data_IF_452716618916
#
_entry.id   IF_452716618916
#
_cell.length_a   1.000
_cell.length_b   1.000
_cell.length_c   1.000
_cell.angle_alpha   90.00
_cell.angle_beta   90.00
_cell.angle_gamma   90.00
#
_symmetry.space_group_name_H-M   'P 1'
#
loop_
_entity.id
_entity.type
_entity.pdbx_description
1 polymer ?
#
# COMPACT_ATOMS: atom_id res chain seq x y z
N UNK A 1 8.85 -10.08 -21.91
CA UNK A 1 10.26 -8.91 -21.86
C UNK A 1 10.97 -9.38 -20.72
N UNK A 2 12.46 -9.75 -21.58
CA UNK A 2 13.66 -10.65 -20.67
C UNK A 2 14.07 -9.10 -20.07
N UNK A 3 14.54 -9.42 -18.40
CA UNK A 3 15.04 -8.31 -18.02
C UNK A 3 16.57 -9.11 -16.90
N UNK A 4 17.45 -8.43 -16.74
CA UNK A 4 18.58 -8.77 -15.90
C UNK A 4 18.15 -7.77 -14.22
N UNK A 5 19.04 -8.12 -13.12
CA UNK A 5 19.21 -7.74 -11.80
C UNK A 5 19.23 -6.20 -12.37
N UNK A 6 20.39 -5.71 -12.75
CA UNK A 6 20.84 -4.21 -12.45
C UNK A 6 19.94 -3.52 -13.22
N UNK A 7 18.96 -3.86 -13.92
CA UNK A 7 17.66 -3.28 -14.17
C UNK A 7 16.66 -2.48 -13.14
N UNK A 8 16.64 -3.20 -12.09
CA UNK A 8 16.20 -3.04 -11.15
C UNK A 8 16.88 -1.60 -9.79
N UNK A 9 18.00 -1.17 -10.30
CA UNK A 9 18.99 -0.25 -10.17
C UNK A 9 18.43 1.04 -10.86
N UNK A 10 18.35 0.56 -12.07
CA UNK A 10 17.72 1.82 -13.42
C UNK A 10 16.82 1.94 -12.83
N UNK A 11 15.54 1.45 -12.44
CA UNK A 11 14.01 1.41 -11.99
C UNK A 11 14.18 2.94 -10.75
N UNK A 12 15.09 1.95 -9.94
CA UNK A 12 15.23 2.96 -8.66
C UNK A 12 15.38 4.23 -8.68
N UNK A 13 16.27 4.36 -9.40
CA UNK A 13 17.22 5.66 -9.68
C UNK A 13 15.98 6.30 -10.23
N UNK A 14 15.12 5.73 -11.55
CA UNK A 14 14.55 6.98 -11.98
C UNK A 14 13.46 7.00 -10.84
N UNK A 15 12.65 6.37 -10.01
CA UNK A 15 11.87 6.64 -8.71
C UNK A 15 12.05 7.42 -8.16
N UNK A 16 13.24 7.74 -8.14
CA UNK A 16 14.32 8.45 -6.48
C UNK A 16 13.93 9.90 -7.62
N UNK A 17 13.96 10.11 -8.40
CA UNK A 17 14.11 12.04 -9.11
C UNK A 17 12.54 12.03 -9.08
N UNK A 18 11.23 11.70 -8.70
CA UNK A 18 10.10 11.64 -8.62
C UNK A 18 9.60 13.01 -7.70
N UNK A 19 10.40 12.53 -6.38
CA UNK A 19 9.75 13.36 -5.13
C UNK A 19 10.53 14.52 -4.84
N UNK A 20 11.95 14.80 -5.00
CA UNK A 20 13.13 16.03 -5.89
C UNK A 20 12.31 16.84 -6.44
N UNK A 21 11.93 16.40 -7.44
CA UNK A 21 11.11 17.32 -8.37
C UNK A 21 9.92 17.79 -7.76
N UNK A 22 9.02 17.13 -7.41
CA UNK A 22 7.15 17.23 -7.21
C UNK A 22 7.92 18.25 -5.64
N UNK A 23 8.76 18.23 -5.15
CA UNK A 23 9.09 19.11 -3.87
C UNK A 23 9.50 20.61 -4.20
N UNK A 24 10.11 20.86 -5.43
CA UNK A 24 9.54 22.26 -6.11
C UNK A 24 8.37 22.75 -6.58
N UNK A 25 7.26 21.92 -6.81
CA UNK A 25 6.01 22.55 -6.71
C UNK A 25 5.31 22.38 -5.69
N UNK A 26 5.48 21.17 -4.70
CA UNK A 26 4.18 21.23 -3.36
C UNK A 26 5.09 21.09 -2.76
N UNK A 27 5.78 21.69 -1.61
CA UNK A 27 6.44 21.59 -0.46
C UNK A 27 6.29 20.74 0.32
N UNK A 28 6.37 20.16 1.40
CA UNK A 28 6.20 19.99 2.90
C UNK A 28 5.82 18.25 2.45
N UNK A 29 5.71 17.70 1.59
CA UNK A 29 5.19 16.00 1.39
C UNK A 29 6.49 15.06 2.54
N UNK A 30 7.03 15.79 3.15
CA UNK A 30 8.08 15.12 3.55
C UNK A 30 7.55 15.24 5.34
N UNK A 31 6.81 15.78 5.70
CA UNK A 31 6.23 16.21 6.94
C UNK A 31 5.02 15.24 6.98
N UNK A 32 4.55 14.11 6.26
CA UNK A 32 3.31 13.17 6.14
C UNK A 32 3.63 11.62 5.23
N UNK A 33 2.49 11.76 5.22
CA UNK A 33 2.31 10.15 4.82
C UNK A 33 1.59 10.14 2.90
N UNK A 34 2.18 8.95 2.48
CA UNK A 34 1.29 8.90 1.22
C UNK A 34 0.49 7.57 0.94
N UNK A 35 -0.92 8.07 0.80
CA UNK A 35 -2.10 7.16 0.75
C UNK A 35 -2.17 5.78 -0.63
N UNK A 36 -1.21 5.20 -0.97
CA UNK A 36 -0.87 4.64 -2.10
C UNK A 36 -1.60 3.24 -2.05
N UNK A 37 -2.55 2.74 -3.06
CA UNK A 37 -3.41 1.40 -3.70
C UNK A 37 -2.32 0.86 -4.32
N UNK A 38 -1.17 -0.05 -4.03
CA UNK A 38 -0.14 -0.67 -4.77
C UNK A 38 -0.55 -2.69 -4.74
N UNK A 39 -0.47 -2.79 -6.00
CA UNK A 39 -0.90 -4.33 -5.55
C UNK A 39 -0.38 -4.80 -6.46
N UNK A 40 0.34 -6.62 -5.74
CA UNK A 40 1.29 -7.81 -6.57
C UNK A 40 -0.34 -7.88 -7.68
N UNK A 41 0.38 -9.05 -8.65
CA UNK A 41 -0.04 -10.07 -9.14
C UNK A 41 0.34 -11.18 -9.45
N UNK A 42 -0.63 -12.27 -9.70
CA UNK A 42 -0.04 -13.40 -10.22
C UNK A 42 1.38 -13.66 -10.89
N UNK A 43 2.06 -14.71 -10.40
CA UNK A 43 3.24 -15.00 -11.28
C UNK A 43 3.32 -16.65 -11.99
N UNK A 44 3.71 -16.67 -12.39
CA UNK A 44 4.16 -17.55 -12.94
C UNK A 44 5.84 -18.43 -13.64
N UNK A 45 5.96 -19.82 -13.40
CA UNK A 45 7.45 -20.14 -13.94
C UNK A 45 7.37 -20.94 -15.22
N UNK A 46 8.45 -20.36 -15.90
CA UNK A 46 8.33 -20.61 -17.21
C UNK A 46 8.97 -22.19 -17.19
N UNK A 47 8.31 -22.94 -18.39
CA UNK A 47 9.09 -24.84 -18.56
C UNK A 47 10.82 -24.83 -18.20
N UNK A 48 11.73 -23.36 -18.55
CA UNK A 48 13.27 -23.38 -17.89
C UNK A 48 13.04 -22.50 -16.46
N UNK A 49 12.48 -22.78 -15.75
CA UNK A 49 12.06 -22.47 -14.17
C UNK A 49 12.40 -20.55 -14.04
N UNK A 50 12.49 -19.93 -14.93
CA UNK A 50 12.51 -18.23 -14.96
C UNK A 50 10.76 -17.88 -14.21
N UNK A 51 11.09 -17.05 -13.28
CA UNK A 51 9.64 -16.50 -13.02
C UNK A 51 9.46 -15.61 -13.59
N UNK A 52 8.06 -15.66 -14.28
CA UNK A 52 7.37 -14.40 -15.01
C UNK A 52 6.17 -13.68 -14.28
N UNK A 53 6.55 -12.28 -14.42
CA UNK A 53 5.22 -11.94 -13.59
C UNK A 53 5.61 -10.00 -13.89
N UNK A 54 4.56 -9.54 -13.93
CA UNK A 54 4.07 -8.24 -13.87
C UNK A 54 5.37 -7.02 -13.67
N UNK A 55 5.63 -6.45 -14.04
CA UNK A 55 6.95 -5.66 -13.68
C UNK A 55 7.19 -4.72 -12.14
N UNK A 56 5.42 -4.18 -11.92
CA UNK A 56 5.14 -3.57 -10.55
C UNK A 56 5.59 -4.60 -9.54
N UNK A 57 4.69 -5.93 -9.68
CA UNK A 57 4.76 -7.24 -8.90
C UNK A 57 6.63 -7.71 -8.58
N UNK A 58 7.16 -7.29 -9.22
CA UNK A 58 8.63 -7.72 -9.35
C UNK A 58 9.54 -6.71 -8.71
N UNK A 59 8.98 -5.08 -8.77
CA UNK A 59 9.68 -4.41 -7.64
C UNK A 59 9.37 -4.28 -6.80
N UNK A 60 7.60 -4.52 -5.91
CA UNK A 60 7.34 -4.25 -5.11
C UNK A 60 7.59 -5.87 -4.10
N UNK A 61 8.28 -6.94 -4.89
CA UNK A 61 8.64 -8.09 -4.09
C UNK A 61 10.20 -7.85 -3.68
N UNK A 62 11.11 -6.71 -4.82
CA UNK A 62 12.35 -6.95 -4.69
C UNK A 62 12.87 -6.13 -3.26
N UNK A 63 14.04 -6.11 -3.16
CA UNK A 63 14.80 -5.29 -1.84
C UNK A 63 14.64 -3.78 -1.96
N UNK A 64 14.48 -3.35 -3.17
CA UNK A 64 14.73 -2.25 -3.64
C UNK A 64 12.64 -1.28 -3.10
N UNK A 65 12.27 -2.06 -2.97
CA UNK A 65 11.13 -1.79 -2.14
C UNK A 65 11.05 -2.07 -1.10
N UNK A 66 11.09 -3.40 -0.30
CA UNK A 66 10.59 -4.30 1.10
C UNK A 66 12.00 -3.94 2.20
N UNK A 67 12.97 -3.30 1.31
CA UNK A 67 13.91 -3.01 2.50
C UNK A 67 14.60 -1.69 2.10
N UNK A 68 13.52 -1.00 1.62
CA UNK A 68 14.06 0.40 1.44
C UNK A 68 14.69 1.41 2.64
N UNK A 69 15.65 2.00 2.47
CA UNK A 69 16.09 2.96 3.30
C UNK A 69 15.01 4.00 3.85
N UNK A 70 15.02 4.12 4.86
CA UNK A 70 14.33 5.37 5.25
C UNK A 70 14.11 6.35 4.50
N UNK A 71 13.21 6.76 3.93
CA UNK A 71 13.09 8.05 3.35
C UNK A 71 11.43 9.02 3.38
N UNK A 72 11.55 9.87 3.67
CA UNK A 72 10.55 10.52 4.31
C UNK A 72 9.29 10.82 3.33
N UNK A 73 9.74 10.91 2.17
CA UNK A 73 9.08 11.03 0.80
C UNK A 73 8.84 9.57 0.20
N UNK A 74 8.95 8.13 1.02
CA UNK A 74 8.44 7.10 0.99
C UNK A 74 7.63 6.50 1.70
N UNK A 75 7.54 7.29 2.55
CA UNK A 75 6.72 6.78 4.02
C UNK A 75 5.01 6.74 3.66
N UNK A 76 4.33 5.68 3.61
CA UNK A 76 3.11 5.06 3.19
C UNK A 76 2.34 4.85 4.07
N UNK A 77 1.04 4.95 3.89
CA UNK A 77 0.14 3.96 4.83
C UNK A 77 0.18 2.59 5.41
N UNK A 78 0.79 1.79 4.20
CA UNK A 78 0.27 0.82 3.41
C UNK A 78 1.57 0.00 4.08
N UNK A 79 1.35 -1.04 4.93
CA UNK A 79 2.76 -1.98 4.96
C UNK A 79 2.94 -2.58 4.15
N UNK A 80 3.90 -3.21 3.99
CA UNK A 80 4.42 -4.17 2.84
C UNK A 80 3.89 -5.18 2.41
N UNK A 81 3.72 -5.85 3.91
CA UNK A 81 2.43 -6.85 4.14
C UNK A 81 1.12 -7.03 3.32
N UNK A 82 0.49 -5.91 3.37
CA UNK A 82 -0.79 -5.66 3.21
C UNK A 82 -0.60 -5.80 1.43
N UNK A 83 0.32 -5.09 0.47
CA UNK A 83 0.90 -4.75 -0.94
C UNK A 83 1.05 -6.11 -1.30
N UNK A 84 1.44 -7.13 -0.60
CA UNK A 84 2.45 -8.03 -1.34
C UNK A 84 1.40 -9.41 -0.44
N UNK A 85 0.37 -9.54 -0.13
CA UNK A 85 -0.58 -10.02 0.10
C UNK A 85 -1.29 -10.61 -1.56
N UNK A 86 -1.54 -11.88 -1.59
CA UNK A 86 -1.94 -12.41 -3.22
C UNK A 86 -3.32 -12.23 -3.07
N UNK A 87 -4.08 -12.23 -2.06
CA UNK A 87 -5.54 -12.05 -1.92
C UNK A 87 -5.77 -10.38 -2.40
N UNK A 88 -6.60 -10.03 -3.64
CA UNK A 88 -6.83 -8.58 -3.61
C UNK A 88 -7.77 -8.09 -2.86
N UNK A 89 -8.87 -8.71 -2.50
CA UNK A 89 -10.15 -8.58 -1.52
C UNK A 89 -9.08 -8.18 0.05
N UNK A 90 -8.26 -9.08 0.20
CA UNK A 90 -7.42 -8.90 1.83
C UNK A 90 -6.42 -7.52 1.95
N UNK A 91 -5.74 -7.48 0.26
CA UNK A 91 -4.97 -6.45 0.16
C UNK A 91 -5.21 -4.96 0.04
N UNK A 92 -6.85 -5.17 -0.50
CA UNK A 92 -7.26 -3.76 -0.96
C UNK A 92 -8.20 -3.47 0.37
N UNK A 93 -8.62 -4.01 1.48
CA UNK A 93 -9.26 -4.01 2.74
C UNK A 93 -8.20 -3.54 3.60
N UNK A 94 -6.96 -4.18 3.75
CA UNK A 94 -5.76 -3.74 4.54
C UNK A 94 -5.65 -2.44 4.23
N UNK A 95 -4.96 -2.21 3.09
CA UNK A 95 -4.77 -1.06 3.14
C UNK A 95 -5.40 0.50 2.90
N UNK A 96 -6.79 0.33 2.73
CA UNK A 96 -7.83 0.84 2.60
C UNK A 96 -8.09 1.05 4.57
N UNK A 97 -8.09 -0.17 5.30
CA UNK A 97 -8.24 0.23 6.83
C UNK A 97 -6.93 1.26 7.34
N UNK A 98 -5.75 0.76 7.18
CA UNK A 98 -4.31 1.54 7.55
C UNK A 98 -4.37 2.89 6.80
N UNK A 99 -4.90 3.10 5.82
CA UNK A 99 -4.96 4.50 4.95
C UNK A 99 -5.93 5.79 6.09
N UNK A 100 -7.46 4.85 6.27
CA UNK A 100 -8.50 5.68 7.52
C UNK A 100 -7.71 5.55 8.87
N UNK A 101 -6.73 4.83 9.19
CA UNK A 101 -6.12 4.91 10.51
C UNK A 101 -5.04 6.08 10.69
N UNK A 102 -4.53 6.33 9.59
CA UNK A 102 -3.52 7.54 9.62
C UNK A 102 -4.12 8.91 8.34
N UNK A 103 -5.48 8.70 8.74
CA UNK A 103 -5.87 9.88 7.75
C UNK A 103 -5.69 11.56 7.77
N UNK A 104 -4.89 11.49 9.27
CA UNK A 104 -4.88 12.88 9.69
C UNK A 104 -3.10 13.05 9.35
N UNK A 105 -2.34 12.40 9.03
CA UNK A 105 -1.01 12.41 8.10
C UNK A 105 -0.90 12.03 6.62
N UNK A 106 -2.11 11.62 5.77
CA UNK A 106 -2.23 11.48 4.59
C UNK A 106 -2.09 13.18 3.72
N UNK A 107 -1.04 13.36 3.26
CA UNK A 107 -1.20 14.81 2.40
C UNK A 107 -1.14 14.22 0.78
N UNK A 108 -1.07 13.00 0.39
CA UNK A 108 -1.51 12.73 -0.91
C UNK A 108 -1.52 11.12 -1.07
N UNK A 109 -2.93 11.12 -2.12
CA UNK A 109 -3.27 9.80 -2.54
C UNK A 109 -2.80 9.26 -3.52
N UNK A 110 -3.56 8.05 -3.99
CA UNK A 110 -3.18 7.72 -5.33
C UNK A 110 -3.24 6.16 -5.46
N UNK A 111 -2.96 5.95 -6.65
CA UNK A 111 -2.67 4.37 -7.13
C UNK A 111 -1.47 4.37 -8.58
N UNK A 112 -1.33 3.95 -9.38
CA UNK A 112 -0.21 3.17 -10.10
C UNK A 112 -1.20 3.91 -11.41
N UNK A 113 -2.30 3.24 -11.53
CA UNK A 113 -3.23 3.99 -12.51
C UNK A 113 -4.50 4.63 -11.68
N UNK A 114 -5.74 5.51 -12.41
CA UNK A 114 -6.81 5.92 -12.00
C UNK A 114 -7.61 4.83 -11.93
N UNK A 115 -7.40 3.86 -12.81
CA UNK A 115 -8.68 2.59 -12.68
C UNK A 115 -8.27 2.02 -11.13
N UNK A 116 -7.34 2.02 -10.38
CA UNK A 116 -7.00 1.31 -9.53
C UNK A 116 -7.31 2.19 -8.19
N UNK A 117 -7.14 3.73 -8.56
CA UNK A 117 -7.80 4.77 -7.54
C UNK A 117 -9.23 4.71 -7.31
N UNK A 118 -9.89 4.77 -8.46
CA UNK A 118 -11.51 4.65 -8.17
C UNK A 118 -12.18 3.40 -8.18
N UNK A 119 -11.39 2.14 -7.98
CA UNK A 119 -11.72 0.82 -7.64
C UNK A 119 -11.49 0.74 -5.90
N UNK A 120 -10.80 1.73 -5.24
CA UNK A 120 -10.07 1.94 -3.97
C UNK A 120 -11.70 2.81 -3.46
N UNK A 121 -11.69 3.94 -3.74
CA UNK A 121 -13.06 4.72 -3.93
C UNK A 121 -14.22 3.87 -4.12
N UNK A 122 -14.45 2.90 -5.03
CA UNK A 122 -15.50 1.95 -4.89
C UNK A 122 -15.44 0.64 -4.18
N UNK A 123 -14.66 0.48 -3.55
CA UNK A 123 -14.42 -0.42 -2.71
C UNK A 123 -14.67 0.08 -0.99
N UNK A 124 -14.50 1.90 -0.81
CA UNK A 124 -14.76 2.35 1.04
C UNK A 124 -16.21 2.51 0.44
N UNK A 125 -17.05 2.97 -0.59
CA UNK A 125 -18.43 2.90 -0.74
C UNK A 125 -18.78 1.58 -0.33
N UNK A 126 -18.22 0.06 -1.11
CA UNK A 126 -19.16 -1.06 -0.73
C UNK A 126 -19.02 -1.09 0.78
N UNK A 127 -17.88 -0.94 1.58
CA UNK A 127 -17.06 -1.78 2.62
C UNK A 127 -17.12 -0.68 4.32
N UNK A 128 -17.49 0.65 3.92
CA UNK A 128 -17.44 1.24 4.49
C UNK A 128 -17.43 1.23 6.45
N UNK A 129 -19.08 0.59 6.03
CA UNK A 129 -19.75 -0.28 7.13
C UNK A 129 -18.53 -0.81 8.34
N UNK A 130 -18.50 -2.40 7.83
CA UNK A 130 -17.15 -2.65 8.17
C UNK A 130 -15.95 -2.20 8.92
N UNK A 131 -15.41 -1.26 8.03
CA UNK A 131 -14.23 -0.69 8.03
C UNK A 131 -13.94 0.22 9.40
N UNK A 132 -15.54 0.75 9.36
CA UNK A 132 -15.59 1.56 10.65
C UNK A 132 -15.97 0.78 11.80
N UNK A 133 -16.41 -0.52 12.01
CA UNK A 133 -16.30 -1.27 12.68
C UNK A 133 -15.39 -1.57 13.53
N UNK A 134 -14.28 -2.40 12.34
CA UNK A 134 -13.11 -2.71 12.44
C UNK A 134 -12.42 -1.31 13.53
N UNK A 135 -12.22 -0.41 13.67
CA UNK A 135 -11.74 0.91 14.01
C UNK A 135 -12.60 1.14 15.13
N UNK A 136 -13.77 0.82 14.71
CA UNK A 136 -14.08 0.80 16.33
C UNK A 136 -13.53 0.46 17.52
N UNK A 137 -14.03 -1.07 16.83
CA UNK A 137 -13.33 -1.82 18.05
C UNK A 137 -11.99 -2.66 18.42
N UNK A 138 -11.25 -2.14 17.39
CA UNK A 138 -9.58 -2.10 17.47
C UNK A 138 -9.42 -3.46 17.03
N UNK A 139 -10.70 -4.41 16.37
CA UNK A 139 -10.43 -6.14 15.99
C UNK A 139 -10.53 -5.87 14.29
N UNK A 140 -9.53 -6.65 13.51
CA UNK A 140 -9.69 -6.92 12.28
C UNK A 140 -10.91 -8.22 11.55
N UNK A 141 -11.73 -8.16 10.90
CA UNK A 141 -12.49 -8.52 10.16
C UNK A 141 -12.09 -9.81 10.05
N UNK A 142 -12.70 -11.26 10.42
CA UNK A 142 -12.05 -12.58 10.14
C UNK A 142 -12.16 -13.11 8.95
N UNK A 143 -12.60 -11.74 7.20
CA UNK A 143 -12.43 -12.20 6.74
C UNK A 143 -11.03 -11.92 5.88
N UNK A 144 -10.35 -11.10 6.62
CA UNK A 144 -8.77 -11.24 6.62
C UNK A 144 -8.24 -12.38 7.20
N UNK A 145 -8.04 -13.39 6.25
CA UNK A 145 -7.49 -14.24 6.86
C UNK A 145 -6.06 -14.76 6.53
N UNK A 146 -4.85 -13.59 6.28
CA UNK A 146 -3.49 -13.73 6.17
C UNK A 146 -2.88 -13.92 7.06
N UNK A 147 -2.01 -14.50 7.99
CA UNK A 147 -1.59 -13.94 8.80
C UNK A 147 -0.85 -12.93 8.60
N UNK A 148 0.09 -12.97 7.82
CA UNK A 148 1.17 -11.94 7.62
C UNK A 148 0.64 -10.34 7.50
N UNK A 149 -0.90 -10.25 7.18
CA UNK A 149 -1.37 -9.33 6.81
C UNK A 149 -2.21 -8.43 8.30
N UNK A 150 -2.93 -9.71 8.75
CA UNK A 150 -3.70 -9.21 9.73
C UNK A 150 -2.66 -9.03 11.02
N UNK A 151 -0.90 -9.28 11.16
CA UNK A 151 -0.23 -9.03 12.45
C UNK A 151 0.26 -7.78 11.35
N UNK A 152 0.60 -7.37 10.53
CA UNK A 152 0.90 -5.85 10.13
C UNK A 152 -0.26 -4.75 10.10
N UNK A 153 -1.59 -5.19 10.41
CA UNK A 153 -2.57 -3.81 10.43
C UNK A 153 -2.89 -3.97 11.85
N UNK A 154 -2.92 -4.96 12.53
CA UNK A 154 -3.03 -4.83 13.60
C UNK A 154 -1.86 -4.11 14.77
N UNK A 155 -0.66 -4.24 14.69
CA UNK A 155 0.19 -3.24 15.04
C UNK A 155 -0.31 -1.62 14.68
N UNK A 156 -0.65 -1.75 13.43
CA UNK A 156 -1.22 -0.54 13.33
C UNK A 156 -2.54 0.03 14.28
N UNK A 157 -3.26 -0.38 14.46
CA UNK A 157 -4.51 -0.40 15.59
C UNK A 157 -4.61 -0.34 16.79
N UNK A 158 -3.25 -1.13 17.30
CA UNK A 158 -3.01 -0.68 18.98
C UNK A 158 -2.53 0.73 19.42
N UNK A 159 -1.72 1.22 18.45
CA UNK A 159 -1.35 2.63 18.39
C UNK A 159 -2.46 3.72 18.50
N UNK A 160 -3.68 3.15 18.13
CA UNK A 160 -4.62 4.77 17.66
C UNK A 160 -6.12 4.63 18.52
N UNK A 161 -6.43 4.47 19.72
CA UNK A 161 -7.60 4.01 20.11
C UNK A 161 -8.55 5.34 19.79
N UNK A 162 -8.96 6.18 18.77
CA UNK A 162 -9.88 7.88 18.80
C UNK A 162 -10.09 7.80 17.53
N UNK A 163 -10.45 7.30 16.44
CA UNK A 163 -11.48 7.46 15.34
C UNK A 163 -12.72 7.61 15.32
N UNK A 164 -12.87 7.81 16.56
CA UNK A 164 -14.58 7.82 16.29
C UNK A 164 -15.62 8.50 15.79
N UNK A 165 -15.14 9.92 15.80
CA UNK A 165 -15.82 10.72 15.11
C UNK A 165 -16.33 11.39 13.49
N UNK A 166 -15.67 10.88 12.73
CA UNK A 166 -15.30 11.06 11.25
C UNK A 166 -16.63 10.51 10.66
N UNK A 167 -16.70 9.75 10.47
CA UNK A 167 -17.50 8.74 9.47
C UNK A 167 -19.16 8.52 9.96
N UNK A 168 -19.76 9.54 10.52
CA UNK A 168 -21.39 9.22 10.74
C UNK A 168 -21.80 10.51 9.45
N UNK A 169 -22.53 9.77 8.33
CA UNK A 169 -23.28 10.37 7.70
C UNK A 169 -24.71 10.01 8.05
#
# INVERSE_FOLDING_TARGET
MPTIEDELDRRSLLYSLLMPVMNQFVPGLDKGKGMYFLFIKSEAKTPGGLVARPVLTSYYKSSHFKQRPYDPYTNYTSPNETILCSDSYQSMYSQMLCGLCLHNEVLRVGAVFASGFIRAIRFLEKNWTFLCHDIKTGTLNPTITDPSVREAVMRGLETRPQIIRLYRV
#
